data_IF_576630449597
#
_entry.id   IF_576630449597
#
_cell.length_a   1.000
_cell.length_b   1.000
_cell.length_c   1.000
_cell.angle_alpha   90.00
_cell.angle_beta   90.00
_cell.angle_gamma   90.00
#
_symmetry.space_group_name_H-M   'P 1'
#
loop_
_entity.id
_entity.type
_entity.pdbx_description
1 polymer ?
#
# COMPACT_ATOMS: atom_id res chain seq x y z
N UNK A 1 50.48 -8.32 -44.79
CA UNK A 1 49.09 -9.23 -44.61
C UNK A 1 49.21 -9.30 -42.95
N UNK A 2 48.97 -8.21 -42.16
CA UNK A 2 48.69 -8.40 -40.97
C UNK A 2 47.82 -7.46 -40.28
N UNK A 3 46.11 -7.93 -40.68
CA UNK A 3 45.47 -6.69 -40.15
C UNK A 3 44.25 -7.81 -40.33
N UNK A 4 44.04 -8.85 -39.37
CA UNK A 4 42.77 -8.98 -39.44
C UNK A 4 42.22 -10.03 -38.01
N UNK A 5 42.90 -9.79 -36.87
CA UNK A 5 43.15 -9.88 -35.62
C UNK A 5 42.08 -9.13 -34.23
N UNK A 6 42.38 -7.71 -34.87
CA UNK A 6 41.96 -7.11 -33.47
C UNK A 6 40.55 -6.37 -33.50
N UNK A 7 39.82 -7.03 -34.63
CA UNK A 7 38.78 -6.67 -34.56
C UNK A 7 37.39 -7.40 -34.01
N UNK A 8 37.64 -9.15 -33.35
CA UNK A 8 37.17 -9.69 -32.77
C UNK A 8 37.12 -9.56 -31.26
N UNK A 9 38.09 -9.06 -31.07
CA UNK A 9 37.92 -8.52 -29.50
C UNK A 9 37.24 -7.59 -29.20
N UNK A 10 36.78 -6.91 -29.79
CA UNK A 10 35.97 -5.32 -29.44
C UNK A 10 34.53 -5.44 -29.93
N UNK A 11 34.09 -6.90 -30.53
CA UNK A 11 32.69 -7.23 -30.74
C UNK A 11 32.19 -7.59 -29.33
N UNK A 12 33.34 -8.60 -28.55
CA UNK A 12 33.05 -9.37 -27.66
C UNK A 12 32.84 -8.26 -25.84
N UNK A 13 33.17 -7.56 -26.27
CA UNK A 13 32.91 -6.20 -24.95
C UNK A 13 31.75 -5.71 -25.25
N UNK A 14 31.25 -5.44 -26.53
CA UNK A 14 29.83 -4.35 -26.22
C UNK A 14 28.53 -5.70 -26.02
N UNK A 15 28.87 -6.91 -26.02
CA UNK A 15 27.83 -8.08 -25.99
C UNK A 15 27.80 -8.38 -24.10
N UNK A 16 28.96 -8.26 -23.78
CA UNK A 16 28.82 -8.10 -22.01
C UNK A 16 28.56 -6.73 -21.81
N UNK A 17 28.60 -5.52 -21.84
CA UNK A 17 28.02 -4.33 -21.45
C UNK A 17 26.64 -4.29 -21.10
N UNK A 18 25.39 -5.17 -21.83
CA UNK A 18 24.29 -5.69 -21.92
C UNK A 18 23.78 -6.42 -20.39
N UNK A 19 24.25 -7.11 -20.26
CA UNK A 19 23.77 -8.05 -19.02
C UNK A 19 24.33 -7.49 -17.32
N UNK A 20 24.92 -6.21 -17.47
CA UNK A 20 25.25 -5.50 -15.82
C UNK A 20 23.82 -4.85 -15.96
N UNK A 21 22.79 -4.11 -16.69
CA UNK A 21 21.63 -3.36 -16.41
C UNK A 21 20.08 -4.18 -16.01
N UNK A 22 20.61 -5.41 -15.97
CA UNK A 22 18.89 -6.15 -16.19
C UNK A 22 19.24 -6.62 -14.25
N UNK A 23 20.03 -6.07 -13.67
CA UNK A 23 19.75 -6.34 -12.03
C UNK A 23 18.46 -5.18 -11.89
N UNK A 24 17.01 -5.20 -11.35
CA UNK A 24 16.59 -4.28 -10.53
C UNK A 24 16.67 -5.07 -9.52
N UNK A 25 17.38 -4.03 -8.93
CA UNK A 25 17.87 -3.74 -7.11
C UNK A 25 16.58 -3.11 -6.58
N UNK A 26 15.97 -4.69 -6.07
CA UNK A 26 14.87 -4.63 -5.35
C UNK A 26 15.39 -4.15 -3.66
N UNK A 27 15.28 -2.88 -3.88
CA UNK A 27 15.75 -2.64 -2.34
C UNK A 27 14.49 -2.47 -1.57
N UNK A 28 14.64 -3.62 -0.37
CA UNK A 28 13.93 -3.45 0.71
C UNK A 28 13.55 -2.08 1.51
N UNK A 29 12.69 -1.43 0.89
CA UNK A 29 12.30 -0.17 1.39
C UNK A 29 11.81 -0.29 3.05
N UNK A 30 11.75 0.86 3.69
CA UNK A 30 11.20 0.90 5.30
C UNK A 30 10.13 1.78 5.10
N UNK A 31 9.23 1.99 5.93
CA UNK A 31 8.24 2.58 6.77
C UNK A 31 8.22 2.45 7.85
N UNK A 32 8.00 3.94 8.92
CA UNK A 32 7.69 4.03 10.41
C UNK A 32 5.97 3.33 10.76
N UNK A 33 6.06 2.90 12.14
CA UNK A 33 4.57 2.22 12.50
C UNK A 33 3.91 3.52 13.12
N UNK A 34 2.67 3.80 12.75
CA UNK A 34 1.85 4.40 13.85
C UNK A 34 0.74 3.57 14.37
N UNK A 35 0.28 3.94 15.28
CA UNK A 35 -0.90 3.49 15.90
C UNK A 35 -1.97 4.16 16.32
N UNK A 36 -2.85 4.32 15.19
CA UNK A 36 -4.19 5.05 15.35
C UNK A 36 -6.11 4.38 16.60
N UNK A 37 -6.44 5.28 16.75
CA UNK A 37 -8.04 5.12 17.16
C UNK A 37 -8.71 5.13 15.63
N UNK A 38 -9.83 4.68 16.35
CA UNK A 38 -11.26 4.85 15.31
C UNK A 38 -11.55 6.64 15.18
N UNK A 39 -11.50 7.50 15.77
CA UNK A 39 -11.19 8.99 16.04
C UNK A 39 -9.98 9.65 14.97
N UNK A 40 -9.18 8.83 14.21
CA UNK A 40 -7.74 9.15 13.73
C UNK A 40 -7.05 9.94 14.52
N UNK A 41 -7.42 9.73 15.88
CA UNK A 41 -5.79 10.19 16.45
C UNK A 41 -4.81 8.96 16.24
N UNK A 42 -3.45 9.34 16.39
CA UNK A 42 -2.48 8.15 16.86
C UNK A 42 -1.18 8.74 17.36
N UNK A 43 -0.60 7.92 17.33
CA UNK A 43 1.07 8.09 17.82
C UNK A 43 1.80 7.49 17.49
N UNK A 44 3.21 7.80 17.53
CA UNK A 44 4.26 7.06 16.72
C UNK A 44 5.06 6.06 17.46
N UNK A 45 4.81 4.20 16.77
CA UNK A 45 5.29 3.97 17.45
C UNK A 45 6.82 3.89 18.03
N UNK A 46 7.24 3.44 19.39
CA UNK A 46 8.22 2.81 19.69
C UNK A 46 8.83 1.72 20.51
N UNK A 47 9.99 1.56 20.27
CA UNK A 47 10.90 0.57 20.85
C UNK A 47 11.00 0.54 22.09
N UNK A 48 11.62 -0.29 23.12
CA UNK A 48 11.88 -0.66 24.38
C UNK A 48 13.49 0.43 24.58
N UNK A 49 14.03 0.67 23.55
CA UNK A 49 15.01 1.71 23.39
C UNK A 49 14.23 3.17 23.07
N UNK A 50 13.07 3.41 23.29
CA UNK A 50 12.59 4.84 22.63
C UNK A 50 13.30 5.41 21.33
N UNK A 51 13.05 4.39 20.33
CA UNK A 51 13.46 4.53 19.41
C UNK A 51 11.95 4.28 18.52
N UNK A 52 12.16 4.91 16.98
CA UNK A 52 10.63 4.76 15.91
C UNK A 52 10.71 3.22 15.63
N UNK A 53 9.77 2.45 15.80
CA UNK A 53 9.80 1.33 15.20
C UNK A 53 9.48 1.65 13.60
N UNK A 54 10.78 0.78 12.79
CA UNK A 54 10.48 0.73 11.50
C UNK A 54 10.31 -0.92 11.20
N UNK A 55 9.45 -0.97 9.81
CA UNK A 55 9.19 -2.27 9.30
C UNK A 55 9.74 -2.46 7.88
N UNK A 56 10.15 -3.83 7.00
CA UNK A 56 10.57 -3.94 6.05
C UNK A 56 9.62 -4.20 5.11
N UNK A 57 9.34 -3.67 3.90
CA UNK A 57 8.42 -3.86 2.84
C UNK A 57 8.70 -3.36 1.64
N UNK A 58 7.71 -2.90 0.81
CA UNK A 58 7.47 -2.06 -0.02
C UNK A 58 5.93 -1.28 -0.25
N UNK A 59 6.09 -0.28 -0.94
CA UNK A 59 4.64 0.69 -1.39
C UNK A 59 4.45 0.33 -2.65
N UNK A 60 3.08 0.17 -2.47
CA UNK A 60 2.21 0.26 -3.93
C UNK A 60 0.91 0.15 -4.12
N UNK A 61 0.27 0.63 -4.93
CA UNK A 61 -0.90 0.61 -5.19
C UNK A 61 -2.05 0.27 -5.36
N UNK A 62 -3.52 0.09 -4.52
CA UNK A 62 -4.02 -0.64 -4.70
C UNK A 62 -5.10 -0.24 -5.62
N UNK A 63 -5.46 -0.59 -6.82
CA UNK A 63 -6.60 -0.05 -8.03
C UNK A 63 -7.46 -0.84 -8.55
N UNK A 64 -8.54 -0.49 -8.55
CA UNK A 64 -9.97 -1.38 -8.62
C UNK A 64 -10.46 -0.73 -9.33
N UNK A 65 -11.49 -1.05 -10.67
CA UNK A 65 -12.38 -0.47 -11.43
C UNK A 65 -14.42 -1.75 -11.13
N UNK A 66 -14.85 -0.99 -10.89
CA UNK A 66 -16.12 -1.60 -11.22
C UNK A 66 -17.01 -1.15 -12.01
N UNK A 67 -17.53 -1.86 -13.18
CA UNK A 67 -18.90 -1.10 -13.72
C UNK A 67 -20.06 -1.78 -13.54
N UNK A 68 -20.88 -0.67 -13.86
CA UNK A 68 -22.30 -1.05 -14.06
C UNK A 68 -22.67 -0.47 -15.25
N UNK A 69 -24.17 -0.59 -15.57
CA UNK A 69 -24.44 -0.56 -17.02
C UNK A 69 -24.36 1.21 -17.21
N UNK A 70 -24.30 2.38 -16.30
CA UNK A 70 -24.93 3.20 -16.45
C UNK A 70 -23.21 4.51 -16.10
N UNK A 71 -22.14 3.21 -15.02
CA UNK A 71 -20.90 4.06 -14.78
C UNK A 71 -19.22 3.13 -14.58
N UNK A 72 -18.69 3.68 -14.54
CA UNK A 72 -17.48 2.95 -14.29
C UNK A 72 -17.02 3.74 -12.84
N UNK A 73 -16.71 2.55 -11.76
CA UNK A 73 -16.26 3.31 -10.28
C UNK A 73 -14.83 2.93 -10.96
N UNK A 74 -13.71 4.23 -10.40
CA UNK A 74 -12.22 3.27 -10.24
C UNK A 74 -11.96 4.01 -8.74
N UNK A 75 -11.63 2.85 -7.94
CA UNK A 75 -10.91 3.26 -6.93
C UNK A 75 -9.18 3.03 -6.55
N UNK A 76 -8.70 3.88 -5.89
CA UNK A 76 -7.13 3.83 -5.77
C UNK A 76 -6.96 4.25 -4.30
N UNK A 77 -6.30 3.23 -3.82
CA UNK A 77 -5.58 3.96 -2.35
C UNK A 77 -3.98 3.01 -2.33
N UNK A 78 -3.24 4.02 -1.47
CA UNK A 78 -1.61 3.40 -1.27
C UNK A 78 -1.81 2.11 -0.36
N UNK A 79 -0.80 1.10 0.00
CA UNK A 79 -0.74 0.60 0.84
C UNK A 79 0.80 0.00 0.85
N UNK A 80 1.16 -0.27 2.06
CA UNK A 80 2.60 -0.73 2.44
C UNK A 80 2.48 -2.72 2.57
N UNK A 81 2.98 -3.34 1.47
CA UNK A 81 3.37 -4.24 1.49
C UNK A 81 4.44 -5.33 2.54
N UNK A 82 3.56 -5.38 3.75
CA UNK A 82 5.07 -5.48 4.76
C UNK A 82 5.90 -6.69 4.39
N UNK A 83 6.93 -7.57 4.90
CA UNK A 83 7.70 -8.67 4.62
C UNK A 83 8.04 -9.40 6.04
N UNK A 84 6.73 -9.34 6.58
CA UNK A 84 6.51 -9.92 8.20
C UNK A 84 5.44 -10.54 8.05
N UNK A 85 5.52 -11.87 9.09
CA UNK A 85 4.09 -12.36 8.98
C UNK A 85 2.83 -11.72 10.24
N UNK A 86 2.29 -12.99 9.75
CA UNK A 86 0.65 -12.50 10.61
C UNK A 86 1.37 -12.36 12.56
N UNK A 87 2.35 -13.13 12.87
CA UNK A 87 2.70 -13.02 14.62
C UNK A 87 3.29 -11.39 14.37
N UNK A 88 4.06 -10.93 13.65
CA UNK A 88 4.42 -9.87 13.94
C UNK A 88 3.46 -8.78 13.79
N UNK A 89 2.34 -8.94 13.04
CA UNK A 89 0.74 -7.83 12.70
C UNK A 89 0.27 -7.57 14.45
N UNK A 90 0.05 -9.60 15.06
CA UNK A 90 -0.41 -9.00 16.34
C UNK A 90 1.03 -8.82 17.29
N UNK A 91 1.85 -8.65 17.63
CA UNK A 91 2.79 -8.02 17.98
C UNK A 91 2.68 -6.74 18.11
N UNK A 92 2.63 -6.21 17.04
CA UNK A 92 2.45 -4.58 17.05
C UNK A 92 1.28 -3.90 17.06
N UNK A 93 0.11 -4.84 16.81
CA UNK A 93 -1.03 -4.11 17.46
C UNK A 93 -1.20 -4.58 19.66
N UNK A 94 -0.34 -5.71 20.06
CA UNK A 94 -0.20 -5.57 21.61
C UNK A 94 0.68 -4.49 21.88
N UNK A 95 2.07 -4.02 21.07
CA UNK A 95 2.80 -3.09 21.39
C UNK A 95 1.89 -1.80 21.43
N UNK A 96 0.69 -1.56 20.54
CA UNK A 96 0.27 -0.05 20.53
C UNK A 96 -0.59 -0.35 21.68
N UNK A 97 -1.38 -1.50 21.60
CA UNK A 97 -2.22 -1.54 22.96
C UNK A 97 -1.71 -1.35 24.42
N UNK A 98 -0.68 -1.73 24.61
CA UNK A 98 -0.32 -1.67 25.85
C UNK A 98 0.81 -0.44 26.11
N UNK A 99 1.18 0.76 25.02
CA UNK A 99 1.98 1.97 24.90
C UNK A 99 0.70 2.76 24.98
N UNK A 100 -0.31 2.67 24.50
CA UNK A 100 -0.95 3.66 24.11
C UNK A 100 -2.19 3.74 24.74
N UNK A 101 -2.87 2.38 25.20
CA UNK A 101 -4.48 2.48 25.32
C UNK A 101 -5.16 1.41 24.70
N UNK A 102 -6.22 0.96 25.03
CA UNK A 102 -6.79 -0.31 24.05
C UNK A 102 -7.44 0.62 23.11
N UNK A 103 -7.76 1.71 23.00
CA UNK A 103 -8.22 2.42 21.44
C UNK A 103 -7.37 2.52 20.71
N UNK A 104 -6.23 1.98 20.90
CA UNK A 104 -4.82 2.64 19.88
C UNK A 104 -4.38 1.07 19.29
N UNK A 105 -5.86 0.44 18.53
CA UNK A 105 -5.30 -0.60 18.05
C UNK A 105 -5.20 -1.48 16.91
N UNK A 106 -4.63 -0.01 15.89
CA UNK A 106 -4.67 0.23 14.47
C UNK A 106 -2.95 0.34 13.67
N UNK A 107 -2.48 -0.25 13.84
CA UNK A 107 -1.05 -0.24 13.15
C UNK A 107 -1.38 0.00 12.07
N UNK A 108 -0.88 0.83 11.71
CA UNK A 108 -0.39 1.45 10.29
C UNK A 108 1.01 2.14 9.64
N UNK A 109 1.38 2.07 8.38
CA UNK A 109 2.26 2.42 7.39
C UNK A 109 2.98 4.31 8.00
N UNK A 110 3.61 4.74 8.21
CA UNK A 110 3.52 6.12 7.90
C UNK A 110 5.18 6.80 7.65
N UNK A 111 5.89 7.28 6.93
CA UNK A 111 6.78 7.93 6.66
C UNK A 111 6.89 9.27 7.13
N UNK A 112 6.08 10.12 7.50
CA UNK A 112 6.23 11.69 8.30
C UNK A 112 4.37 11.64 8.68
N UNK A 113 4.64 12.57 9.34
CA UNK A 113 3.56 13.34 9.98
C UNK A 113 1.83 13.60 8.71
N UNK A 114 2.39 13.92 7.71
CA UNK A 114 2.08 14.33 6.48
C UNK A 114 1.50 13.47 5.55
N UNK A 115 1.65 11.63 6.20
CA UNK A 115 1.61 10.61 5.24
C UNK A 115 -0.01 10.33 5.01
N UNK A 116 -0.60 9.93 3.93
CA UNK A 116 -1.83 9.49 3.88
C UNK A 116 -1.89 8.25 4.51
N UNK A 117 -3.25 8.24 4.79
CA UNK A 117 -3.55 7.04 5.67
C UNK A 117 -3.60 5.68 4.19
N UNK A 118 -2.48 4.85 4.95
CA UNK A 118 -2.20 3.46 4.20
C UNK A 118 -2.63 3.00 4.84
N UNK A 119 -2.63 1.45 4.45
CA UNK A 119 -2.89 0.30 5.34
C UNK A 119 -1.51 -0.85 5.02
N UNK A 120 -1.41 -2.00 6.24
CA UNK A 120 -0.16 -3.03 5.93
C UNK A 120 -1.22 -3.82 4.92
N UNK A 121 0.21 -4.79 3.90
CA UNK A 121 -0.59 -5.61 3.78
C UNK A 121 -0.21 -6.74 3.70
N UNK A 122 -0.06 -8.18 3.79
CA UNK A 122 0.67 -9.00 3.59
C UNK A 122 0.97 -9.77 2.02
N UNK A 123 0.05 -9.23 1.52
CA UNK A 123 0.05 -9.60 -0.03
C UNK A 123 -0.88 -8.83 -0.94
N UNK A 124 -0.96 -8.66 -2.03
CA UNK A 124 -1.85 -7.95 -2.50
C UNK A 124 -2.96 -7.54 -2.83
N UNK A 125 -3.83 -9.12 -1.84
CA UNK A 125 -5.13 -9.37 -1.45
C UNK A 125 -5.30 -9.29 -0.23
N UNK A 126 -4.68 -9.34 0.73
CA UNK A 126 -4.88 -9.73 2.56
C UNK A 126 -3.93 -8.40 3.36
N UNK A 127 -5.37 -7.12 3.34
CA UNK A 127 -5.05 -5.82 4.14
C UNK A 127 -4.75 -6.11 5.27
N UNK A 128 -4.62 -5.52 6.22
CA UNK A 128 -4.79 -5.39 7.94
C UNK A 128 -5.94 -4.37 7.47
N UNK A 129 -6.96 -3.80 8.21
CA UNK A 129 -8.46 -3.39 8.45
C UNK A 129 -7.40 -1.63 9.31
N UNK A 130 -7.78 -0.49 8.66
CA UNK A 130 -7.55 0.08 9.37
C UNK A 130 -8.11 1.87 8.78
N UNK A 131 -7.94 3.38 9.02
CA UNK A 131 -7.84 4.01 7.95
C UNK A 131 -7.35 3.93 6.67
N UNK A 132 -8.30 4.23 5.78
CA UNK A 132 -7.51 4.68 4.42
C UNK A 132 -7.85 5.78 3.84
N UNK A 133 -7.11 6.22 2.96
CA UNK A 133 -7.11 7.78 1.53
C UNK A 133 -7.40 6.98 1.00
N UNK A 134 -9.03 6.92 0.42
CA UNK A 134 -9.12 6.79 -0.87
C UNK A 134 -9.92 7.22 -2.06
N UNK A 135 -9.12 7.68 -3.34
CA UNK A 135 -9.35 8.16 -4.58
C UNK A 135 -10.29 7.62 -5.21
N UNK A 136 -11.55 8.00 -5.14
CA UNK A 136 -12.52 7.77 -6.17
C UNK A 136 -12.67 8.18 -7.17
N UNK A 137 -12.72 7.41 -8.65
CA UNK A 137 -13.26 8.45 -9.95
C UNK A 137 -14.34 8.03 -10.42
N UNK A 138 -15.46 8.70 -10.96
CA UNK A 138 -17.03 8.29 -10.97
C UNK A 138 -16.86 8.49 -12.75
N UNK A 139 -16.54 7.38 -13.69
CA UNK A 139 -17.40 8.15 -15.15
C UNK A 139 -19.07 7.39 -15.70
N UNK A 140 -19.41 8.46 -15.44
CA UNK A 140 -20.84 8.26 -16.10
C UNK A 140 -21.08 7.82 -17.88
N UNK A 141 -21.89 7.04 -18.05
CA UNK A 141 -22.18 6.93 -19.44
C UNK A 141 -22.96 7.68 -20.11
N UNK A 142 -22.51 8.20 -20.92
CA UNK A 142 -23.87 9.04 -21.47
C UNK A 142 -23.45 8.98 -23.25
N UNK A 143 -24.03 8.32 -23.80
CA UNK A 143 -24.47 8.57 -25.14
C UNK A 143 -23.04 8.09 -26.11
N UNK A 144 -22.39 6.85 -25.13
CA UNK A 144 -20.69 6.08 -25.92
C UNK A 144 -19.88 7.11 -25.23
N UNK A 145 -19.76 8.44 -24.57
CA UNK A 145 -18.90 8.96 -23.83
C UNK A 145 -18.83 9.06 -22.29
N UNK A 146 -17.38 8.63 -22.04
CA UNK A 146 -16.89 8.44 -20.77
C UNK A 146 -17.00 10.23 -20.01
N UNK A 147 -18.07 10.76 -19.24
CA UNK A 147 -17.73 12.10 -18.93
C UNK A 147 -17.27 11.46 -17.26
N UNK A 148 -16.10 12.04 -16.89
CA UNK A 148 -15.84 11.93 -15.65
C UNK A 148 -16.49 13.11 -14.52
N UNK A 149 -17.50 12.57 -13.59
CA UNK A 149 -18.71 13.26 -13.46
C UNK A 149 -18.49 13.68 -11.80
N UNK A 150 -17.48 12.72 -11.15
CA UNK A 150 -16.53 12.84 -9.52
C UNK A 150 -15.43 12.31 -9.23
N UNK A 151 -14.49 13.35 -8.88
CA UNK A 151 -13.33 12.66 -8.34
C UNK A 151 -13.16 13.30 -6.57
N UNK A 152 -13.30 12.38 -5.76
CA UNK A 152 -12.81 12.55 -4.94
C UNK A 152 -12.06 11.68 -3.63
N UNK A 153 -11.55 12.07 -2.64
CA UNK A 153 -10.68 11.94 -1.88
C UNK A 153 -11.14 11.43 -0.34
N UNK A 154 -11.53 10.49 0.07
CA UNK A 154 -12.17 10.16 1.62
C UNK A 154 -11.89 9.58 2.38
N UNK A 155 -11.34 9.40 3.42
CA UNK A 155 -11.18 8.39 4.16
C UNK A 155 -12.01 7.49 4.55
N UNK A 156 -11.89 6.22 4.74
CA UNK A 156 -12.60 5.04 4.99
C UNK A 156 -12.00 4.45 6.59
N UNK A 157 -12.59 3.86 7.31
CA UNK A 157 -12.20 2.84 8.30
C UNK A 157 -12.53 1.71 7.96
N UNK A 158 -11.92 0.86 7.15
CA UNK A 158 -11.77 -0.90 6.64
C UNK A 158 -11.47 -2.03 7.72
N UNK A 159 -12.33 -2.30 8.09
CA UNK A 159 -12.07 -3.24 9.36
C UNK A 159 -12.92 -3.94 10.58
N UNK A 160 -13.81 -2.94 10.36
CA UNK A 160 -15.78 -2.88 11.10
C UNK A 160 -14.97 -3.00 12.50
N UNK A 161 -15.52 -3.51 13.66
CA UNK A 161 -15.47 -3.12 15.02
C UNK A 161 -14.60 -3.33 15.48
N UNK A 162 -13.57 -4.79 14.88
CA UNK A 162 -12.28 -5.15 15.58
C UNK A 162 -10.59 -4.81 14.94
N UNK A 163 -9.63 -4.80 15.85
CA UNK A 163 -8.65 -4.48 15.50
C UNK A 163 -7.44 -5.42 14.45
N UNK A 164 -7.94 -6.86 14.23
CA UNK A 164 -7.22 -7.19 13.82
C UNK A 164 -7.67 -8.36 12.41
N UNK A 165 -8.79 -7.67 11.84
CA UNK A 165 -9.89 -8.29 11.07
C UNK A 165 -8.89 -8.08 9.47
N UNK A 166 -8.17 -9.23 8.75
CA UNK A 166 -7.72 -9.46 7.36
C UNK A 166 -8.55 -8.89 6.48
N UNK A 167 -8.59 -7.98 5.44
CA UNK A 167 -9.62 -7.76 4.58
C UNK A 167 -9.08 -8.66 3.20
N UNK A 168 -9.69 -9.35 2.47
CA UNK A 168 -9.64 -9.29 1.17
C UNK A 168 -10.18 -8.31 0.40
N UNK A 169 -9.32 -8.32 -0.71
CA UNK A 169 -9.83 -7.42 -1.90
C UNK A 169 -11.23 -7.37 -1.91
N UNK A 170 -11.84 -8.21 -2.64
CA UNK A 170 -13.07 -7.97 -2.30
C UNK A 170 -14.11 -7.32 -1.61
N UNK A 171 -13.90 -7.82 -0.13
CA UNK A 171 -14.31 -7.37 0.98
C UNK A 171 -14.31 -5.56 1.03
N UNK A 172 -13.00 -5.26 0.27
CA UNK A 172 -12.74 -3.32 0.51
C UNK A 172 -13.93 -3.27 -0.73
N UNK A 173 -13.85 -3.69 -2.16
CA UNK A 173 -14.75 -3.50 -3.30
C UNK A 173 -15.93 -3.83 -2.93
N UNK A 174 -16.67 -4.70 -2.26
CA UNK A 174 -18.31 -4.54 -1.96
C UNK A 174 -18.38 -3.55 -0.85
N UNK A 175 -17.53 -3.23 0.51
CA UNK A 175 -17.64 -2.05 1.42
C UNK A 175 -17.96 -0.68 0.39
N UNK A 176 -16.65 -0.24 -0.52
CA UNK A 176 -16.66 0.60 -1.09
C UNK A 176 -17.80 1.14 -1.89
N UNK A 177 -18.19 0.14 -2.85
CA UNK A 177 -19.37 0.42 -3.49
C UNK A 177 -20.26 0.37 -2.84
N UNK A 178 -21.10 0.32 -1.85
CA UNK A 178 -22.17 0.03 -1.37
C UNK A 178 -22.17 1.09 0.15
N UNK A 179 -20.86 1.89 -0.17
CA UNK A 179 -20.55 3.46 0.81
C UNK A 179 -20.95 4.58 -0.57
N UNK A 180 -20.76 4.26 -1.61
CA UNK A 180 -21.06 5.28 -3.11
C UNK A 180 -22.07 6.39 -2.21
N UNK A 181 -22.20 7.40 -1.83
CA UNK A 181 -23.25 8.63 -1.82
C UNK A 181 -22.87 9.47 -2.93
#
# INVERSE_FOLDING_TARGET
>A
MKMRMKIKIILSTVIFSNLFFYIKSFSLEKTYIICADKLKNWKWLKDENNQYLEVGGYWDVWDYSKENPQAVYNFKFNYFSINEDYHYINKIVHMCKNNFGMEYFIPQPANSFNTSWSLFSLNKDLFIGGNVDVSQKIFINSENIFDLVLSQQKIYYLGGKTSNKFLKSREIIDYLFNNIH
#
